data_IF_689494633415
#
_entry.id   IF_689494633415
#
_cell.length_a   1.000
_cell.length_b   1.000
_cell.length_c   1.000
_cell.angle_alpha   90.00
_cell.angle_beta   90.00
_cell.angle_gamma   90.00
#
_symmetry.space_group_name_H-M   'P 1'
#
loop_
_entity.id
_entity.type
_entity.pdbx_description
1 polymer ?
#
# COMPACT_ATOMS: atom_id res chain seq x y z
N UNK A 1 16.88 3.69 48.92
CA UNK A 1 17.08 3.11 48.24
C UNK A 1 17.37 1.07 48.16
N UNK A 2 16.26 0.92 47.37
CA UNK A 2 16.12 -1.08 47.58
C UNK A 2 17.02 -1.09 46.77
N UNK A 3 17.99 -2.43 47.26
CA UNK A 3 18.16 -3.37 46.82
C UNK A 3 18.28 -4.14 45.91
N UNK A 4 17.67 -3.67 45.14
CA UNK A 4 17.13 -4.62 43.47
C UNK A 4 18.11 -5.90 43.24
N UNK A 5 17.66 -6.99 44.11
CA UNK A 5 17.96 -8.18 44.41
C UNK A 5 18.62 -8.91 42.66
N UNK A 6 20.00 -9.21 42.93
CA UNK A 6 20.52 -9.70 41.77
C UNK A 6 20.05 -11.04 41.02
N UNK A 7 18.83 -11.75 42.03
CA UNK A 7 17.96 -12.52 41.60
C UNK A 7 16.62 -12.46 40.67
N UNK A 8 16.67 -11.35 41.12
CA UNK A 8 15.59 -10.62 40.57
C UNK A 8 15.64 -10.67 38.62
N UNK A 9 16.88 -9.60 39.28
CA UNK A 9 17.14 -9.23 37.62
C UNK A 9 17.39 -10.58 36.43
N UNK A 10 18.53 -11.66 37.12
CA UNK A 10 18.46 -12.79 36.40
C UNK A 10 17.07 -13.66 36.39
N UNK A 11 15.82 -13.86 37.11
CA UNK A 11 14.95 -14.50 36.82
C UNK A 11 14.23 -13.74 35.45
N UNK A 12 13.95 -12.35 35.85
CA UNK A 12 13.54 -11.21 34.77
C UNK A 12 13.86 -11.70 33.34
N UNK A 13 15.26 -12.37 33.23
CA UNK A 13 16.24 -11.99 32.28
C UNK A 13 15.73 -13.03 31.55
N UNK A 14 15.71 -14.14 32.29
CA UNK A 14 15.61 -15.46 32.14
C UNK A 14 14.31 -15.39 31.02
N UNK A 15 13.33 -14.88 32.10
CA UNK A 15 11.51 -15.12 31.62
C UNK A 15 11.67 -14.67 29.79
N UNK A 16 12.50 -13.37 30.26
CA UNK A 16 12.28 -12.25 28.94
C UNK A 16 12.98 -13.43 27.55
N UNK A 17 14.43 -13.65 27.75
CA UNK A 17 14.53 -14.98 26.81
C UNK A 17 13.98 -16.18 26.47
N UNK A 18 12.93 -16.87 27.57
CA UNK A 18 12.18 -18.00 27.01
C UNK A 18 11.19 -17.36 26.77
N UNK A 19 10.37 -16.33 26.77
CA UNK A 19 9.15 -15.67 26.05
C UNK A 19 9.79 -15.33 24.88
N UNK A 20 10.90 -14.83 24.36
CA UNK A 20 11.61 -15.03 23.11
C UNK A 20 11.68 -16.26 22.00
N UNK A 21 11.82 -17.39 22.62
CA UNK A 21 12.63 -18.64 22.74
C UNK A 21 10.99 -18.97 21.89
N UNK A 22 9.74 -19.05 22.68
CA UNK A 22 8.49 -19.29 22.77
C UNK A 22 7.58 -18.43 21.67
N UNK A 23 8.08 -17.44 21.64
CA UNK A 23 7.03 -16.33 20.16
C UNK A 23 8.22 -16.83 19.15
N UNK A 24 9.59 -16.95 19.23
CA UNK A 24 9.96 -17.03 17.46
C UNK A 24 9.26 -18.75 17.15
N UNK A 25 9.44 -19.18 18.10
CA UNK A 25 8.51 -21.02 17.75
C UNK A 25 7.11 -20.74 17.17
N UNK A 26 6.63 -19.98 17.50
CA UNK A 26 5.37 -19.67 17.28
C UNK A 26 5.42 -19.01 15.95
N UNK A 27 6.01 -18.22 15.82
CA UNK A 27 5.88 -17.64 14.58
C UNK A 27 6.28 -18.34 13.31
N UNK A 28 7.60 -19.09 13.48
CA UNK A 28 7.89 -19.98 12.42
C UNK A 28 6.97 -21.41 12.24
N UNK A 29 6.01 -21.70 13.23
CA UNK A 29 5.35 -22.42 13.34
C UNK A 29 4.00 -21.93 12.31
N UNK A 30 3.46 -20.84 12.16
CA UNK A 30 2.56 -19.96 12.10
C UNK A 30 3.01 -19.71 10.48
N UNK A 31 3.60 -18.97 10.07
CA UNK A 31 4.48 -18.95 9.16
C UNK A 31 4.60 -19.97 8.18
N UNK A 32 4.79 -21.32 8.42
CA UNK A 32 5.22 -22.66 8.00
C UNK A 32 3.68 -23.49 7.25
N UNK A 33 2.69 -23.17 8.64
CA UNK A 33 1.29 -23.72 8.36
C UNK A 33 0.54 -22.71 7.19
N UNK A 34 0.63 -21.30 7.53
CA UNK A 34 0.46 -20.09 6.15
C UNK A 34 1.15 -20.72 5.24
N UNK A 35 2.49 -20.81 4.76
CA UNK A 35 2.50 -21.56 3.30
C UNK A 35 2.18 -23.03 2.69
N UNK A 36 2.31 -23.97 3.33
CA UNK A 36 1.30 -25.32 3.34
C UNK A 36 -0.41 -25.12 3.09
N UNK A 37 -0.75 -24.03 3.69
CA UNK A 37 -2.15 -23.31 3.32
C UNK A 37 -2.43 -23.22 2.22
N UNK A 38 -1.57 -22.10 1.34
CA UNK A 38 -1.36 -21.68 0.28
C UNK A 38 -0.99 -22.75 -0.87
N UNK A 39 -0.08 -23.78 -0.52
CA UNK A 39 0.24 -24.91 -1.68
C UNK A 39 -1.05 -25.50 -1.67
N UNK A 40 -1.31 -26.35 -0.19
CA UNK A 40 -2.11 -27.15 -0.62
C UNK A 40 -3.60 -26.94 -1.53
N UNK A 41 -4.15 -25.63 -0.60
CA UNK A 41 -5.60 -24.98 -1.98
C UNK A 41 -5.29 -24.42 -2.89
N UNK A 42 -4.24 -24.45 -3.64
CA UNK A 42 -3.66 -23.99 -4.41
C UNK A 42 -3.16 -25.34 -5.70
N UNK A 43 -3.06 -26.18 -5.20
CA UNK A 43 -2.85 -27.61 -6.00
C UNK A 43 -3.84 -28.76 -6.09
N UNK A 44 -5.19 -28.51 -5.02
CA UNK A 44 -6.48 -28.89 -5.06
C UNK A 44 -7.13 -28.16 -6.27
N UNK A 45 -7.27 -26.98 -6.13
CA UNK A 45 -7.40 -26.39 -7.59
C UNK A 45 -7.35 -26.52 -8.55
N UNK A 46 -5.75 -26.99 -9.17
CA UNK A 46 -5.29 -27.50 -10.31
C UNK A 46 -5.47 -28.19 -10.65
N UNK A 47 -5.89 -29.45 -9.90
CA UNK A 47 -6.30 -30.99 -9.75
C UNK A 47 -7.59 -30.95 -10.40
N UNK A 48 -8.21 -30.22 -9.61
CA UNK A 48 -9.77 -30.00 -9.88
C UNK A 48 -9.77 -29.17 -11.32
N UNK A 49 -9.03 -28.34 -11.84
CA UNK A 49 -9.00 -27.57 -12.97
C UNK A 49 -8.97 -28.11 -14.23
N UNK A 50 -8.19 -29.48 -14.15
CA UNK A 50 -7.38 -30.40 -15.03
C UNK A 50 -8.47 -31.27 -15.28
N UNK A 51 -9.53 -31.77 -14.04
CA UNK A 51 -10.53 -32.64 -14.57
C UNK A 51 -11.60 -32.22 -15.36
N UNK A 52 -12.02 -30.70 -14.49
CA UNK A 52 -13.27 -29.91 -15.36
C UNK A 52 -12.94 -29.64 -16.63
N UNK A 53 -11.74 -29.44 -17.09
CA UNK A 53 -11.55 -28.44 -18.47
C UNK A 53 -11.87 -29.62 -20.12
N UNK A 54 -11.33 -31.14 -19.01
CA UNK A 54 -11.40 -32.26 -19.93
C UNK A 54 -12.90 -32.68 -20.56
N UNK A 55 -13.46 -31.90 -19.56
CA UNK A 55 -15.61 -32.10 -19.91
C UNK A 55 -16.32 -30.87 -20.39
N UNK A 56 -15.56 -29.78 -20.77
CA UNK A 56 -16.21 -28.82 -21.36
C UNK A 56 -17.71 -28.01 -20.87
N UNK A 57 -18.12 -28.78 -19.88
CA UNK A 57 -19.28 -28.32 -19.67
C UNK A 57 -19.61 -27.34 -17.85
N UNK A 58 -20.05 -26.48 -17.92
CA UNK A 58 -20.05 -25.21 -16.51
C UNK A 58 -20.66 -26.39 -15.57
N UNK A 59 -22.43 -26.89 -16.64
CA UNK A 59 -23.40 -27.54 -15.18
C UNK A 59 -22.08 -29.12 -14.75
N UNK A 60 -21.67 -29.44 -15.41
CA UNK A 60 -20.64 -30.68 -15.28
C UNK A 60 -19.80 -30.33 -13.82
N UNK A 61 -18.87 -29.64 -14.05
CA UNK A 61 -18.22 -28.86 -13.41
C UNK A 61 -18.85 -28.34 -11.99
N UNK A 62 -19.75 -27.75 -11.97
CA UNK A 62 -20.66 -27.32 -10.53
C UNK A 62 -21.23 -28.76 -9.77
N UNK A 63 -21.81 -29.86 -10.86
CA UNK A 63 -21.87 -30.91 -9.99
C UNK A 63 -20.65 -32.14 -9.64
N UNK A 64 -20.04 -31.93 -10.28
CA UNK A 64 -18.70 -32.73 -9.54
C UNK A 64 -18.20 -32.03 -8.13
N UNK A 65 -18.35 -30.75 -8.69
CA UNK A 65 -17.56 -29.98 -7.08
C UNK A 65 -18.93 -30.31 -5.89
N UNK A 66 -19.64 -29.92 -6.17
CA UNK A 66 -20.80 -30.43 -5.40
C UNK A 66 -21.06 -31.86 -4.55
N UNK A 67 -20.19 -32.62 -5.49
CA UNK A 67 -20.52 -34.51 -4.45
C UNK A 67 -18.62 -34.18 -4.37
N UNK A 68 -17.81 -33.87 -4.73
CA UNK A 68 -16.31 -33.31 -4.03
C UNK A 68 -16.60 -33.26 -2.80
N UNK A 69 -17.36 -32.40 -2.70
CA UNK A 69 -17.21 -31.57 -1.43
C UNK A 69 -18.28 -32.61 -0.44
N UNK A 70 -19.00 -32.96 -0.48
CA UNK A 70 -19.68 -34.34 0.30
C UNK A 70 -19.03 -35.24 0.60
N UNK A 71 -17.99 -35.78 -0.13
CA UNK A 71 -16.99 -36.96 0.00
C UNK A 71 -15.74 -36.03 1.09
N UNK A 72 -15.48 -35.27 0.61
CA UNK A 72 -14.37 -35.00 1.37
C UNK A 72 -15.03 -34.12 2.92
N UNK A 73 -16.07 -33.31 2.61
CA UNK A 73 -16.69 -33.19 4.62
C UNK A 73 -17.14 -34.07 5.30
N UNK A 74 -17.36 -35.91 4.46
CA UNK A 74 -17.46 -36.95 5.11
C UNK A 74 -16.45 -37.16 6.10
N UNK A 75 -15.09 -37.00 4.88
CA UNK A 75 -13.58 -37.84 5.97
C UNK A 75 -12.85 -36.69 6.20
N UNK A 76 -13.20 -35.72 6.04
CA UNK A 76 -12.12 -34.54 6.50
C UNK A 76 -12.47 -33.16 7.31
N UNK A 77 -14.16 -33.52 7.38
CA UNK A 77 -14.85 -32.11 8.31
C UNK A 77 -15.08 -31.24 7.72
N UNK A 78 -15.34 -29.96 8.09
CA UNK A 78 -16.25 -28.60 7.83
C UNK A 78 -15.59 -28.10 7.00
N UNK A 79 -13.99 -28.01 6.87
CA UNK A 79 -13.48 -27.22 6.37
C UNK A 79 -12.86 -27.35 4.53
N UNK A 80 -13.93 -28.59 4.28
CA UNK A 80 -13.65 -29.08 2.71
C UNK A 80 -15.62 -28.45 2.03
N UNK A 81 -16.11 -27.72 2.36
CA UNK A 81 -17.40 -27.46 2.24
C UNK A 81 -17.18 -27.10 0.71
N UNK A 82 -18.35 -26.94 0.20
CA UNK A 82 -17.68 -26.62 -1.55
C UNK A 82 -17.75 -24.91 -1.94
N UNK A 83 -17.78 -23.94 -1.13
CA UNK A 83 -17.40 -23.24 -1.50
C UNK A 83 -15.57 -22.68 -1.03
N UNK A 84 -15.24 -23.89 0.26
CA UNK A 84 -13.75 -23.66 -0.30
C UNK A 84 -13.37 -24.32 -1.53
N UNK A 85 -13.88 -25.33 -1.95
CA UNK A 85 -13.13 -25.99 -3.35
C UNK A 85 -13.84 -25.01 -4.33
N UNK A 86 -14.33 -24.10 -4.89
CA UNK A 86 -14.69 -22.60 -5.11
C UNK A 86 -13.63 -21.98 -5.17
N UNK A 87 -12.86 -21.47 -3.94
CA UNK A 87 -11.81 -21.06 -4.09
C UNK A 87 -10.46 -21.68 -4.51
N UNK A 88 -10.76 -22.51 -4.25
CA UNK A 88 -9.09 -23.32 -4.41
C UNK A 88 -9.00 -23.16 -5.58
N UNK A 89 -10.54 -23.79 -6.57
CA UNK A 89 -10.57 -23.57 -8.47
C UNK A 89 -10.00 -22.03 -8.78
N UNK A 90 -10.70 -21.08 -8.21
CA UNK A 90 -10.34 -19.96 -8.53
C UNK A 90 -8.83 -19.43 -8.37
N UNK A 91 -8.70 -20.44 -7.23
CA UNK A 91 -7.08 -19.41 -7.10
C UNK A 91 -5.73 -20.44 -8.26
N UNK A 92 -6.40 -21.41 -8.96
CA UNK A 92 -5.59 -22.13 -10.00
C UNK A 92 -6.27 -21.41 -11.13
N UNK A 93 -7.06 -20.30 -11.52
CA UNK A 93 -6.80 -20.02 -12.43
C UNK A 93 -6.40 -18.25 -12.43
N UNK A 94 -6.52 -18.04 -11.07
CA UNK A 94 -5.90 -16.96 -11.04
C UNK A 94 -4.43 -16.33 -10.97
N UNK A 95 -3.93 -17.61 -10.33
CA UNK A 95 -2.45 -17.37 -9.91
C UNK A 95 -1.39 -18.43 -10.79
N UNK A 96 -0.58 -18.51 -11.21
CA UNK A 96 0.14 -19.15 -11.47
C UNK A 96 1.11 -19.88 -10.46
N UNK A 97 2.00 -20.69 -10.77
CA UNK A 97 3.10 -21.35 -9.54
C UNK A 97 3.92 -20.38 -9.20
N UNK A 98 4.61 -19.59 -9.82
CA UNK A 98 5.45 -18.97 -9.59
C UNK A 98 5.18 -17.81 -8.55
N UNK A 99 3.95 -17.11 -9.16
CA UNK A 99 2.99 -16.10 -7.99
C UNK A 99 2.51 -16.42 -6.46
N UNK A 100 2.10 -18.22 -6.10
CA UNK A 100 2.08 -18.89 -5.39
C UNK A 100 3.46 -19.42 -4.62
N UNK A 101 4.30 -19.63 -5.21
CA UNK A 101 5.93 -19.40 -4.47
C UNK A 101 6.19 -17.85 -4.00
N UNK A 102 5.97 -17.36 -4.95
CA UNK A 102 6.38 -15.54 -4.70
C UNK A 102 5.74 -15.65 -3.37
N UNK A 103 4.11 -15.53 -3.15
CA UNK A 103 3.49 -14.93 -2.38
C UNK A 103 3.30 -16.09 -1.16
N UNK A 104 3.87 -17.43 -0.77
CA UNK A 104 4.52 -18.45 0.01
C UNK A 104 6.00 -17.71 0.60
N UNK A 105 6.80 -17.26 0.13
CA UNK A 105 8.57 -16.85 0.32
C UNK A 105 8.03 -15.09 1.09
N UNK A 106 7.12 -14.59 0.38
CA UNK A 106 6.55 -13.61 1.39
C UNK A 106 5.88 -13.11 2.28
N UNK A 107 5.55 -14.80 2.43
CA UNK A 107 4.94 -14.71 4.20
C UNK A 107 3.02 -14.25 3.84
N UNK A 108 2.70 -14.21 2.45
CA UNK A 108 1.14 -13.90 2.25
C UNK A 108 0.51 -15.23 2.66
N UNK A 109 -0.81 -14.84 3.62
CA UNK A 109 -1.55 -15.67 3.90
C UNK A 109 -2.22 -16.17 2.61
N UNK A 110 -2.90 -17.65 2.81
CA UNK A 110 -4.17 -17.79 2.15
C UNK A 110 -5.26 -16.85 2.00
N UNK A 111 -5.69 -16.32 3.15
CA UNK A 111 -6.56 -15.60 3.40
C UNK A 111 -6.17 -13.64 2.46
N UNK A 112 -4.98 -13.43 2.39
CA UNK A 112 -4.59 -12.52 1.15
C UNK A 112 -4.81 -12.81 0.03
N UNK A 113 -4.48 -14.27 -0.22
CA UNK A 113 -4.38 -14.80 -1.49
C UNK A 113 -5.88 -14.43 -1.96
N UNK A 114 -7.10 -14.84 -1.37
CA UNK A 114 -8.49 -15.13 -1.20
C UNK A 114 -8.96 -13.48 -1.70
N UNK A 115 -8.43 -12.06 -0.90
CA UNK A 115 -8.56 -10.82 -1.42
C UNK A 115 -8.07 -10.85 -2.70
N UNK A 116 -7.49 -11.06 -3.21
CA UNK A 116 -6.54 -10.92 -4.04
C UNK A 116 -7.24 -11.70 -5.05
N UNK A 117 -7.72 -12.37 -5.30
CA UNK A 117 -8.77 -13.15 -6.43
C UNK A 117 -9.79 -12.47 -7.16
N UNK A 118 -10.01 -11.45 -6.17
CA UNK A 118 -11.32 -10.10 -6.37
C UNK A 118 -10.70 -9.61 -7.55
N UNK A 119 -9.30 -9.02 -7.48
CA UNK A 119 -8.71 -8.20 -8.60
C UNK A 119 -8.55 -8.71 -9.69
N UNK A 120 -9.12 -8.70 -10.57
CA UNK A 120 -8.95 -8.85 -11.72
C UNK A 120 -7.59 -8.80 -12.90
N UNK A 121 -7.18 -7.42 -12.75
CA UNK A 121 -5.95 -6.98 -13.29
C UNK A 121 -4.94 -7.87 -12.51
N UNK A 122 -4.06 -8.55 -14.09
CA UNK A 122 -2.84 -9.11 -13.39
C UNK A 122 -1.80 -8.03 -12.89
N UNK A 123 -1.84 -7.01 -12.63
CA UNK A 123 -0.59 -6.13 -12.89
C UNK A 123 -1.16 -5.04 -11.13
N UNK A 124 -2.36 -4.81 -11.33
CA UNK A 124 -2.96 -4.51 -9.91
C UNK A 124 -2.91 -5.48 -8.83
N UNK A 125 -3.03 -7.04 -8.75
CA UNK A 125 -2.75 -8.20 -7.90
C UNK A 125 -1.20 -7.87 -7.73
N UNK A 126 -0.17 -7.81 -8.95
CA UNK A 126 0.76 -7.55 -8.20
C UNK A 126 1.60 -6.92 -7.94
N UNK A 127 0.98 -5.57 -8.07
CA UNK A 127 1.17 -4.34 -6.81
C UNK A 127 0.68 -4.69 -5.53
N UNK A 128 -0.45 -4.81 -5.15
CA UNK A 128 -1.17 -5.40 -3.90
C UNK A 128 -0.21 -6.46 -3.50
N UNK A 129 -0.03 -7.29 -3.97
CA UNK A 129 1.34 -8.03 -3.38
C UNK A 129 2.21 -8.15 -2.84
N UNK A 130 2.98 -7.11 -3.67
CA UNK A 130 4.06 -6.42 -3.57
C UNK A 130 3.82 -5.07 -1.86
N UNK A 131 3.10 -4.71 -1.99
CA UNK A 131 2.82 -3.47 -1.04
C UNK A 131 2.09 -4.20 0.32
N UNK A 132 1.37 -5.62 0.34
CA UNK A 132 1.10 -6.34 1.38
C UNK A 132 3.02 -6.72 2.11
N UNK A 133 3.62 -7.24 1.14
CA UNK A 133 4.98 -8.22 1.47
C UNK A 133 6.12 -6.11 1.97
N UNK A 134 5.78 -5.33 1.84
CA UNK A 134 6.89 -3.70 1.92
C UNK A 134 6.08 -3.12 2.77
N UNK A 135 4.81 -3.49 3.04
CA UNK A 135 4.11 -2.74 4.15
C UNK A 135 3.65 -3.67 5.50
N UNK A 136 3.65 -4.45 5.42
CA UNK A 136 3.16 -5.99 6.00
C UNK A 136 1.56 -5.42 6.44
N UNK A 137 0.76 -5.36 5.39
CA UNK A 137 -0.23 -5.39 5.64
C UNK A 137 -1.26 -6.26 6.01
N UNK A 138 -2.17 -6.03 6.65
CA UNK A 138 -3.24 -7.11 7.04
C UNK A 138 -3.94 -7.24 5.80
N UNK A 139 -4.97 -8.26 6.31
CA UNK A 139 -6.20 -9.38 5.18
C UNK A 139 -6.68 -7.71 5.16
N UNK A 140 -7.36 -7.09 6.20
CA UNK A 140 -8.55 -6.48 6.70
C UNK A 140 -7.70 -5.18 5.90
N UNK A 141 -6.32 -4.82 5.86
CA UNK A 141 -6.37 -3.30 5.60
C UNK A 141 -5.66 -3.88 4.01
N UNK A 142 -5.52 -4.83 3.30
CA UNK A 142 -5.16 -5.30 1.82
C UNK A 142 -7.05 -4.47 1.17
N UNK A 143 -7.77 -5.27 2.26
CA UNK A 143 -9.17 -5.48 1.54
C UNK A 143 -9.66 -4.14 1.35
N UNK A 144 -9.74 -3.22 2.45
CA UNK A 144 -9.62 -1.51 2.22
C UNK A 144 -8.77 -0.84 1.53
N UNK A 145 -7.40 -1.54 1.23
CA UNK A 145 -7.25 -0.72 -0.10
C UNK A 145 -7.82 -1.00 -1.51
N UNK A 146 -7.93 -2.53 -1.79
CA UNK A 146 -8.55 -2.79 -3.27
C UNK A 146 -9.75 -1.95 -2.91
N UNK A 147 -10.70 -1.87 -1.79
CA UNK A 147 -12.18 -1.44 -2.05
C UNK A 147 -11.91 0.25 -2.15
N UNK A 148 -10.56 0.73 -1.41
CA UNK A 148 -10.83 2.18 -1.68
C UNK A 148 -10.02 2.47 -3.29
N UNK A 149 -9.83 1.57 -3.98
CA UNK A 149 -9.18 1.27 -5.67
C UNK A 149 -7.49 1.77 -5.61
N UNK A 150 -7.11 1.80 -4.50
CA UNK A 150 -5.34 2.27 -4.47
C UNK A 150 -4.64 2.01 -5.46
N UNK A 151 -4.74 1.23 -6.05
CA UNK A 151 -3.89 0.62 -7.70
C UNK A 151 -4.51 1.34 -8.64
N UNK A 152 -5.60 1.76 -8.79
CA UNK A 152 -6.48 2.33 -9.99
C UNK A 152 -6.59 3.50 -9.91
N UNK A 153 -6.54 4.57 -8.45
CA UNK A 153 -6.23 5.81 -8.18
C UNK A 153 -4.73 5.79 -8.04
N UNK A 154 -3.70 5.04 -8.34
CA UNK A 154 -1.97 5.48 -8.53
C UNK A 154 -1.99 5.00 -9.87
N UNK A 155 -2.50 4.40 -10.99
CA UNK A 155 -2.16 4.19 -12.34
C UNK A 155 -3.25 5.56 -12.85
N UNK A 156 -4.09 6.06 -11.65
CA UNK A 156 -4.67 7.31 -12.85
C UNK A 156 -4.29 8.75 -12.90
N UNK A 157 -3.05 8.58 -11.68
CA UNK A 157 -2.47 9.41 -11.60
C UNK A 157 -1.26 9.72 -12.18
N UNK A 158 -1.04 8.97 -13.48
CA UNK A 158 0.13 9.91 -14.16
C UNK A 158 1.25 9.08 -14.82
N UNK A 159 0.95 7.28 -14.28
CA UNK A 159 1.95 6.25 -14.39
C UNK A 159 1.40 5.31 -15.32
N UNK A 160 2.77 5.35 -16.76
CA UNK A 160 2.07 4.11 -17.58
C UNK A 160 2.79 3.10 -16.80
N UNK A 161 2.10 1.86 -17.21
CA UNK A 161 2.04 0.55 -16.71
C UNK A 161 3.61 0.33 -16.52
N UNK A 162 4.51 0.39 -17.87
CA UNK A 162 5.95 0.48 -17.37
C UNK A 162 6.62 1.18 -16.55
N UNK A 163 6.43 1.92 -15.95
CA UNK A 163 6.73 2.57 -14.77
C UNK A 163 6.63 1.89 -13.75
N UNK A 164 5.20 1.48 -13.38
CA UNK A 164 4.80 0.54 -11.95
C UNK A 164 5.59 -0.88 -12.25
N UNK A 165 5.81 -1.42 -13.36
CA UNK A 165 6.25 -3.03 -13.62
C UNK A 165 8.11 -2.23 -13.57
N UNK A 166 8.43 -1.10 -13.58
CA UNK A 166 10.17 -1.07 -13.45
C UNK A 166 10.12 -0.82 -11.97
N UNK A 167 9.37 -0.12 -11.24
CA UNK A 167 9.09 0.41 -10.09
C UNK A 167 9.24 -1.24 -9.14
N UNK A 168 8.37 -1.54 -9.50
CA UNK A 168 7.72 -3.39 -8.55
C UNK A 168 8.92 -3.94 -9.03
N UNK A 169 10.16 -4.12 -10.00
CA UNK A 169 10.94 -4.70 -10.33
C UNK A 169 11.86 -4.03 -9.20
N UNK A 170 12.12 -3.16 -9.17
CA UNK A 170 13.45 -2.10 -8.43
C UNK A 170 13.09 -2.48 -7.03
N UNK A 171 12.05 -2.57 -6.27
CA UNK A 171 11.34 -3.21 -4.94
C UNK A 171 11.75 -4.51 -5.13
N UNK A 172 11.36 -5.47 -5.92
CA UNK A 172 11.57 -6.53 -5.57
C UNK A 172 13.53 -6.96 -5.70
N UNK A 173 14.09 -6.16 -6.32
CA UNK A 173 15.48 -6.67 -6.19
C UNK A 173 16.36 -5.85 -4.87
N UNK A 174 16.35 -5.07 -4.85
CA UNK A 174 16.54 -4.07 -3.75
C UNK A 174 16.07 -4.43 -2.41
N UNK A 175 14.65 -4.80 -2.42
CA UNK A 175 14.02 -4.90 -0.77
C UNK A 175 13.57 -3.65 0.03
N UNK A 176 13.62 -2.81 -1.07
CA UNK A 176 13.51 -1.68 -0.03
C UNK A 176 12.10 -0.64 -0.70
N UNK A 177 11.50 -0.03 -0.07
CA UNK A 177 10.31 0.76 0.03
C UNK A 177 10.59 1.86 -1.15
N UNK A 178 10.19 1.98 -2.34
CA UNK A 178 11.15 3.40 -2.73
C UNK A 178 9.90 4.41 -2.73
N UNK A 179 10.43 5.68 -2.26
CA UNK A 179 9.24 6.87 -2.47
C UNK A 179 8.01 6.82 -3.42
N UNK A 180 8.10 6.31 -4.40
CA UNK A 180 7.02 6.89 -5.38
C UNK A 180 5.99 5.49 -5.85
N UNK A 181 6.03 4.76 -4.49
CA UNK A 181 5.17 3.25 -4.10
C UNK A 181 4.22 4.27 -3.53
N UNK A 182 4.97 5.15 -1.86
CA UNK A 182 4.38 5.62 -1.32
C UNK A 182 3.47 6.91 -1.90
N UNK A 183 4.11 7.46 -2.70
CA UNK A 183 3.50 8.76 -2.69
C UNK A 183 2.85 9.37 -4.16
N UNK A 184 1.21 9.69 -3.94
CA UNK A 184 0.52 9.11 -5.26
C UNK A 184 0.31 11.02 -5.65
N UNK A 185 0.00 11.09 -6.45
CA UNK A 185 -0.47 12.38 -7.72
C UNK A 185 -1.54 12.97 -7.11
N UNK A 186 -2.30 12.24 -6.44
CA UNK A 186 -3.83 12.54 -6.35
C UNK A 186 -4.26 12.11 -4.70
N UNK A 187 -4.60 12.59 -4.06
CA UNK A 187 -5.23 12.27 -2.61
C UNK A 187 -6.71 12.99 -2.41
N UNK A 188 -7.40 11.88 -2.12
CA UNK A 188 -8.84 11.87 -1.50
C UNK A 188 -9.21 12.92 -0.32
N UNK A 189 -9.50 13.98 -0.24
CA UNK A 189 -10.11 14.23 1.03
C UNK A 189 -10.99 14.97 1.57
N UNK A 190 -12.16 14.69 0.59
CA UNK A 190 -13.65 14.77 1.14
C UNK A 190 -14.55 14.12 2.44
N UNK A 191 -13.20 13.06 3.13
CA UNK A 191 -13.72 12.89 4.37
C UNK A 191 -13.55 13.77 5.79
N UNK A 192 -13.17 15.39 5.22
CA UNK A 192 -12.90 16.04 6.18
C UNK A 192 -13.87 16.92 6.15
N UNK A 193 -14.78 17.04 4.99
CA UNK A 193 -16.32 17.28 5.19
C UNK A 193 -16.19 19.44 5.10
N UNK A 194 -15.15 20.04 4.16
CA UNK A 194 -14.75 21.14 4.18
C UNK A 194 -15.78 21.78 3.56
N UNK A 195 -16.24 22.75 3.85
CA UNK A 195 -17.07 23.96 3.28
C UNK A 195 -16.53 24.31 1.58
N UNK A 196 -17.45 24.46 0.63
CA UNK A 196 -16.69 24.82 -0.85
C UNK A 196 -15.50 26.08 -0.97
N UNK A 197 -15.64 27.05 -0.22
CA UNK A 197 -14.64 28.15 0.10
C UNK A 197 -13.75 27.77 1.74
N UNK A 198 -13.06 27.71 1.55
CA UNK A 198 -12.09 27.72 2.59
C UNK A 198 -10.70 27.84 2.50
N UNK A 199 -9.72 28.81 3.25
CA UNK A 199 -8.47 28.54 3.68
C UNK A 199 -7.48 27.25 3.85
N UNK A 200 -6.38 27.30 3.86
CA UNK A 200 -4.91 26.56 3.96
C UNK A 200 -5.02 26.59 5.37
N UNK A 201 -5.43 27.36 6.09
CA UNK A 201 -5.90 27.51 7.74
C UNK A 201 -6.94 26.50 8.02
N UNK A 202 -8.10 26.55 7.52
CA UNK A 202 -9.50 25.47 7.84
C UNK A 202 -8.84 24.02 6.93
N UNK A 203 -8.64 24.06 5.74
CA UNK A 203 -7.42 22.78 5.56
C UNK A 203 -6.62 22.19 6.45
N UNK A 204 -5.68 22.89 7.00
CA UNK A 204 -5.19 22.40 8.01
C UNK A 204 -5.62 21.59 9.22
N UNK A 205 -6.52 22.55 9.62
CA UNK A 205 -7.42 22.66 10.88
C UNK A 205 -8.53 20.84 10.66
N UNK A 206 -8.66 21.35 9.30
CA UNK A 206 -9.55 19.88 9.57
C UNK A 206 -8.99 18.60 9.40
N UNK A 207 -7.68 18.44 8.65
CA UNK A 207 -6.54 17.64 8.81
C UNK A 207 -6.74 16.79 10.30
N UNK A 208 -6.15 18.10 11.17
CA UNK A 208 -5.69 17.84 12.00
C UNK A 208 -6.37 16.95 13.64
N UNK A 209 -8.02 17.63 12.72
CA UNK A 209 -9.10 17.11 13.86
C UNK A 209 -9.33 15.66 13.41
N UNK A 210 -8.87 15.30 12.26
CA UNK A 210 -9.30 14.13 11.25
C UNK A 210 -7.97 13.23 11.39
N UNK A 211 -7.22 13.77 11.70
CA UNK A 211 -5.74 12.95 11.49
C UNK A 211 -5.68 11.15 11.57
N UNK A 212 -6.29 10.66 11.94
CA UNK A 212 -6.66 9.35 11.61
C UNK A 212 -7.48 9.40 10.08
N UNK A 213 -8.40 9.89 9.60
CA UNK A 213 -8.55 9.28 8.69
C UNK A 213 -7.60 10.10 7.31
N UNK A 214 -7.00 10.78 7.26
CA UNK A 214 -5.81 11.41 6.79
C UNK A 214 -4.77 10.73 6.86
N UNK A 215 -4.36 10.14 7.61
CA UNK A 215 -3.45 9.02 7.94
C UNK A 215 -3.97 7.70 7.14
N UNK A 216 -4.91 7.43 7.23
CA UNK A 216 -5.77 5.92 6.15
C UNK A 216 -5.41 6.43 4.78
N UNK A 217 -5.69 7.54 4.58
CA UNK A 217 -5.47 8.06 2.81
C UNK A 217 -4.18 7.84 2.43
N UNK A 218 -3.12 8.52 3.06
CA UNK A 218 -2.03 8.49 3.00
C UNK A 218 -1.10 7.14 3.53
N UNK A 219 -1.54 6.24 4.13
CA UNK A 219 -0.69 5.09 4.50
C UNK A 219 -0.61 4.72 5.74
N UNK A 220 -0.34 3.63 6.27
CA UNK A 220 -0.41 3.22 7.37
C UNK A 220 0.82 3.16 8.57
N UNK A 221 2.09 3.93 7.76
CA UNK A 221 3.11 3.58 8.05
C UNK A 221 3.75 5.36 8.49
N UNK A 222 2.62 6.18 8.22
CA UNK A 222 2.96 7.74 8.18
C UNK A 222 2.44 8.13 10.10
N UNK A 223 3.06 8.73 10.27
CA UNK A 223 3.31 9.07 12.07
C UNK A 223 3.44 10.64 12.06
N UNK A 224 1.95 11.23 12.72
CA UNK A 224 2.38 12.09 12.91
C UNK A 224 3.70 13.07 13.88
N UNK A 225 4.44 13.71 13.24
CA UNK A 225 5.11 14.50 14.82
C UNK A 225 5.16 16.10 14.95
N UNK A 226 4.80 17.20 14.27
CA UNK A 226 4.63 18.27 14.47
C UNK A 226 3.70 19.01 13.52
N UNK A 227 2.86 19.89 13.57
CA UNK A 227 2.23 21.10 12.74
C UNK A 227 2.68 22.65 12.62
N UNK A 228 3.01 23.24 12.11
CA UNK A 228 3.00 24.66 12.18
C UNK A 228 4.38 24.81 12.44
N UNK A 229 5.63 23.78 11.99
CA UNK A 229 6.77 23.91 12.38
C UNK A 229 7.69 25.03 12.16
N UNK A 230 8.03 25.65 13.05
CA UNK A 230 8.96 26.78 12.91
C UNK A 230 10.62 26.47 12.68
N UNK A 231 10.70 26.98 11.40
CA UNK A 231 12.58 26.80 10.81
C UNK A 231 12.80 28.53 10.37
N UNK A 232 13.44 28.60 11.47
CA UNK A 232 14.21 29.59 11.74
C UNK A 232 15.40 29.93 10.50
N UNK A 233 15.48 30.93 9.68
CA UNK A 233 16.71 31.31 8.36
C UNK A 233 16.82 32.95 8.50
N UNK A 234 18.18 33.23 8.48
CA UNK A 234 18.46 34.45 8.65
C UNK A 234 17.48 35.56 9.26
N UNK A 235 16.98 35.52 10.69
CA UNK A 235 16.44 36.02 11.31
C UNK A 235 15.08 35.80 10.74
N UNK A 236 14.18 35.19 9.60
CA UNK A 236 12.96 35.24 9.12
C UNK A 236 12.61 33.54 9.73
N UNK A 237 10.99 33.43 10.43
CA UNK A 237 10.65 32.90 10.79
C UNK A 237 9.55 31.98 9.48
N UNK A 238 9.82 31.01 9.24
CA UNK A 238 9.28 30.21 7.89
C UNK A 238 8.30 28.85 8.94
N UNK A 239 7.03 28.51 7.90
CA UNK A 239 6.43 27.70 9.15
C UNK A 239 5.98 26.48 8.04
N UNK A 240 5.96 25.02 8.66
CA UNK A 240 5.99 23.86 7.72
C UNK A 240 5.11 23.70 8.50
N UNK A 241 3.69 23.44 7.25
CA UNK A 241 2.04 23.17 7.86
C UNK A 241 2.28 21.64 8.66
N UNK A 242 2.46 20.89 8.07
CA UNK A 242 2.65 19.50 8.12
C UNK A 242 4.08 18.55 8.45
N UNK A 243 4.20 18.11 9.56
CA UNK A 243 5.60 17.26 9.31
C UNK A 243 5.20 15.96 9.92
N UNK A 244 5.59 14.59 9.35
CA UNK A 244 5.35 13.46 9.30
C UNK A 244 6.68 12.55 9.65
N UNK A 245 6.49 11.21 9.87
CA UNK A 245 7.89 10.47 9.76
C UNK A 245 6.86 9.09 8.92
N UNK A 246 7.78 8.93 7.95
CA UNK A 246 7.33 7.62 7.62
C UNK A 246 8.28 6.28 7.87
N UNK A 247 7.53 5.40 8.50
CA UNK A 247 8.42 4.16 9.22
C UNK A 247 8.93 3.05 7.91
N UNK A 248 8.56 2.79 7.14
CA UNK A 248 8.98 1.91 5.94
C UNK A 248 10.11 2.94 5.17
N UNK A 249 10.08 4.00 5.50
CA UNK A 249 11.12 4.78 4.37
C UNK A 249 12.14 5.64 5.13
N UNK A 250 12.00 5.33 6.34
CA UNK A 250 12.59 5.66 8.01
C UNK A 250 12.89 7.35 7.58
N UNK A 251 12.15 7.82 7.16
CA UNK A 251 12.42 9.88 6.70
C UNK A 251 11.20 10.59 7.26
N UNK A 252 11.89 11.46 7.88
CA UNK A 252 10.76 12.75 7.69
C UNK A 252 10.49 13.29 6.35
N UNK A 253 8.81 13.87 6.43
CA UNK A 253 8.09 13.81 4.98
C UNK A 253 7.28 15.46 5.47
N UNK A 254 7.74 16.23 5.16
CA UNK A 254 7.23 17.56 4.81
C UNK A 254 6.34 17.85 4.11
N UNK A 255 5.00 18.02 4.52
CA UNK A 255 3.81 18.11 3.94
C UNK A 255 3.55 19.42 3.74
N UNK A 256 3.10 20.50 2.74
CA UNK A 256 3.08 21.98 2.34
C UNK A 256 1.70 21.93 1.72
N UNK A 257 0.63 22.36 2.28
CA UNK A 257 -0.87 22.94 1.85
C UNK A 257 -1.04 24.45 0.78
N UNK A 258 -1.56 23.96 -0.13
CA UNK A 258 -1.44 24.99 -1.40
C UNK A 258 -3.28 24.90 -1.50
N UNK A 259 -3.39 25.93 -1.47
CA UNK A 259 -4.76 26.59 -2.57
C UNK A 259 -4.63 26.54 -3.67
N UNK A 260 -4.86 26.57 -5.20
CA UNK A 260 -5.01 26.19 -6.18
C UNK A 260 -3.74 25.57 -6.70
N UNK A 261 -3.21 25.87 -7.99
CA UNK A 261 -2.11 25.16 -8.70
C UNK A 261 -0.74 25.57 -7.97
N UNK A 262 -0.10 24.47 -8.06
CA UNK A 262 1.55 24.66 -8.47
C UNK A 262 2.44 26.00 -8.61
N UNK A 263 3.02 26.67 -7.94
CA UNK A 263 3.99 27.38 -8.20
C UNK A 263 4.90 27.19 -8.12
N UNK A 264 6.14 27.43 -8.63
CA UNK A 264 7.84 27.24 -8.87
C UNK A 264 8.63 27.92 -7.42
N UNK A 265 7.66 28.71 -6.93
CA UNK A 265 8.37 29.55 -5.84
C UNK A 265 8.35 28.13 -4.07
N UNK A 266 7.01 27.47 -5.05
CA UNK A 266 6.81 26.59 -3.70
C UNK A 266 8.00 25.37 -3.45
N UNK A 267 8.50 25.17 -4.86
CA UNK A 267 9.80 24.41 -5.09
C UNK A 267 10.96 24.84 -3.95
N UNK A 268 11.28 25.91 -4.06
CA UNK A 268 12.48 26.95 -3.57
C UNK A 268 11.90 27.08 -1.85
N UNK A 269 11.11 26.67 -1.49
CA UNK A 269 10.63 26.90 -0.25
C UNK A 269 10.45 25.52 0.63
N UNK A 270 10.14 24.55 -0.15
CA UNK A 270 9.91 23.06 0.19
C UNK A 270 11.69 22.53 0.05
N UNK A 271 12.67 22.93 -0.51
CA UNK A 271 14.04 22.65 -0.34
C UNK A 271 14.12 23.51 0.42
N UNK A 272 14.59 24.77 1.20
CA UNK A 272 14.79 25.14 2.47
C UNK A 272 14.50 24.30 3.16
N UNK A 273 13.05 24.03 3.67
CA UNK A 273 12.31 23.17 4.51
C UNK A 273 13.01 21.94 4.53
N UNK A 274 13.36 20.87 3.28
CA UNK A 274 13.81 19.48 3.73
C UNK A 274 15.51 19.98 4.57
N UNK A 275 16.28 21.10 3.86
CA UNK A 275 17.64 21.15 3.83
C UNK A 275 17.93 21.52 5.37
N UNK A 276 16.82 22.69 6.24
CA UNK A 276 16.84 22.88 7.29
C UNK A 276 16.75 20.99 8.21
N UNK A 277 15.54 20.57 7.69
CA UNK A 277 15.44 18.89 8.40
C UNK A 277 16.18 18.13 8.53
N UNK A 278 16.91 17.95 7.47
CA UNK A 278 18.06 16.84 6.86
C UNK A 278 19.27 17.65 7.67
N UNK A 279 19.40 18.63 8.34
CA UNK A 279 20.75 19.30 9.12
C UNK A 279 20.27 19.16 11.10
N UNK A 280 18.99 19.66 11.14
CA UNK A 280 18.59 19.82 12.56
C UNK A 280 17.59 18.78 12.83
N UNK A 281 16.73 17.75 12.36
CA UNK A 281 15.76 17.18 12.87
C UNK A 281 16.54 15.81 12.57
N UNK A 282 17.07 15.18 11.84
CA UNK A 282 17.20 13.83 11.22
C UNK A 282 17.88 13.32 12.11
N UNK A 283 17.65 11.98 12.21
CA UNK A 283 18.42 10.78 13.14
C UNK A 283 19.99 10.59 12.46
N UNK A 284 20.43 9.83 13.22
CA UNK A 284 21.26 8.69 12.54
C UNK A 284 20.49 7.42 12.14
N UNK A 285 20.89 6.86 11.08
CA UNK A 285 19.94 5.63 10.56
C UNK A 285 18.97 6.06 9.50
N UNK A 286 18.64 7.29 9.96
CA UNK A 286 17.25 7.53 8.83
C UNK A 286 17.24 8.33 7.77
N UNK A 287 17.35 8.41 6.62
CA UNK A 287 17.22 8.93 5.25
C UNK A 287 16.95 9.63 5.33
N UNK A 288 17.43 11.01 3.82
CA UNK A 288 17.13 12.24 3.43
C UNK A 288 15.69 12.83 3.46
N UNK A 289 15.18 13.51 4.29
CA UNK A 289 13.47 13.98 4.10
C UNK A 289 13.27 14.12 2.75
N UNK A 290 12.05 14.01 2.59
CA UNK A 290 11.05 14.01 1.36
C UNK A 290 10.14 15.16 1.57
N UNK A 291 9.82 16.19 0.66
CA UNK A 291 8.74 16.87 1.02
C UNK A 291 7.30 16.58 -0.21
N UNK A 292 6.16 16.75 0.06
CA UNK A 292 4.90 16.96 -0.44
C UNK A 292 4.42 18.12 -0.79
N UNK A 293 4.35 18.45 -1.47
CA UNK A 293 3.56 19.64 -1.91
C UNK A 293 1.62 18.83 -2.18
N UNK A 294 0.72 19.82 -1.48
CA UNK A 294 -0.74 19.50 -1.90
C UNK A 294 -1.30 20.49 -2.85
N UNK A 295 -1.25 19.98 -4.02
CA UNK A 295 -2.22 21.46 -4.68
C UNK A 295 -3.74 20.97 -4.65
N UNK A 296 -4.91 22.00 -4.74
CA UNK A 296 -6.24 21.77 -4.93
C UNK A 296 -6.42 21.84 -6.04
N UNK A 297 -5.60 22.51 -6.83
CA UNK A 297 -5.62 22.05 -8.54
C UNK A 297 -4.23 21.40 -9.39
N UNK A 298 -4.91 20.51 -10.06
CA UNK A 298 -4.03 19.81 -11.04
C UNK A 298 -3.15 21.50 -12.03
N UNK A 299 -1.63 21.13 -12.18
CA UNK A 299 -1.71 22.13 -13.25
C UNK A 299 -0.38 20.53 -13.73
N UNK A 300 -0.67 20.35 -15.00
CA UNK A 300 -0.25 18.98 -15.58
C UNK A 300 1.11 19.38 -16.38
N UNK A 301 1.84 20.30 -16.99
CA UNK A 301 2.78 21.10 -17.16
C UNK A 301 3.96 20.86 -16.48
N UNK A 302 4.03 22.20 -15.71
CA UNK A 302 4.79 22.38 -14.38
C UNK A 302 4.89 21.25 -13.46
N UNK A 303 4.26 20.17 -13.63
CA UNK A 303 4.62 19.35 -12.77
C UNK A 303 5.27 18.05 -13.56
N UNK A 304 4.76 17.68 -14.84
CA UNK A 304 6.05 17.32 -15.61
C UNK A 304 6.87 17.43 -16.15
N UNK A 305 7.41 18.40 -15.90
CA UNK A 305 8.95 19.04 -15.96
C UNK A 305 9.73 19.03 -14.78
N UNK A 306 8.82 18.93 -13.58
CA UNK A 306 9.52 18.86 -12.39
C UNK A 306 9.78 17.49 -11.84
N UNK A 307 8.62 16.51 -12.30
CA UNK A 307 8.78 15.43 -12.20
C UNK A 307 9.82 14.33 -13.30
N UNK A 308 10.39 15.38 -13.85
CA UNK A 308 11.03 14.02 -14.56
C UNK A 308 12.49 13.95 -14.06
N UNK A 309 12.68 14.23 -12.93
CA UNK A 309 13.43 13.74 -11.94
C UNK A 309 13.79 12.95 -11.29
N UNK A 310 13.86 11.67 -11.50
CA UNK A 310 13.14 10.38 -11.10
C UNK A 310 14.21 10.44 -8.93
N UNK A 311 15.08 10.92 -8.85
CA UNK A 311 15.63 11.40 -7.58
C UNK A 311 15.29 12.46 -6.69
N UNK A 312 14.34 13.56 -7.57
CA UNK A 312 13.73 14.63 -7.26
C UNK A 312 13.49 14.32 -5.04
N UNK A 313 13.67 15.27 -4.29
CA UNK A 313 13.33 14.71 -2.92
C UNK A 313 12.03 15.78 -2.70
N UNK A 314 11.52 16.23 -3.81
CA UNK A 314 10.24 16.64 -3.59
C UNK A 314 9.00 16.15 -4.77
N UNK A 315 7.91 15.84 -4.13
CA UNK A 315 6.65 15.50 -5.08
C UNK A 315 5.84 16.24 -4.92
N UNK A 316 4.56 16.69 -5.69
CA UNK A 316 3.70 17.29 -6.19
C UNK A 316 2.20 16.19 -6.66
N UNK A 317 1.37 17.02 -5.29
CA UNK A 317 0.35 15.72 -5.56
C UNK A 317 -1.03 17.13 -5.88
N UNK A 318 -1.85 16.39 -6.02
CA UNK A 318 -3.39 17.11 -6.23
C UNK A 318 -4.45 16.31 -5.01
N UNK A 319 -5.14 17.17 -4.41
CA UNK A 319 -6.30 16.80 -3.50
C UNK A 319 -7.31 17.15 -3.77
N UNK A 320 -8.34 16.46 -3.77
CA UNK A 320 -9.67 17.04 -3.79
C UNK A 320 -10.28 16.85 -2.79
N UNK A 321 -11.49 17.78 -2.27
CA UNK A 321 -12.08 17.63 -1.10
C UNK A 321 -13.56 17.33 -1.25
N UNK A 322 -13.69 16.70 -2.14
CA UNK A 322 -15.06 15.91 -2.90
C UNK A 322 -14.79 14.96 -3.91
N UNK A 323 -15.59 14.03 -3.82
CA UNK A 323 -15.42 12.84 -4.74
C UNK A 323 -15.78 13.36 -6.10
N UNK A 324 -15.13 12.68 -7.13
CA UNK A 324 -15.75 12.89 -8.36
C UNK A 324 -16.38 11.83 -8.80
N UNK A 325 -17.59 12.29 -9.19
CA UNK A 325 -18.74 11.49 -9.54
C UNK A 325 -17.81 9.99 -10.31
N UNK A 326 -18.93 8.70 -9.64
CA UNK A 326 -18.40 7.51 -10.20
C UNK A 326 -17.91 7.40 -11.37
N UNK A 327 -18.97 8.10 -12.45
CA UNK A 327 -18.87 7.87 -13.86
C UNK A 327 -17.66 8.47 -14.44
N UNK A 328 -17.44 9.65 -13.47
CA UNK A 328 -16.13 10.37 -14.06
C UNK A 328 -14.81 9.68 -13.99
N UNK A 329 -14.71 9.13 -12.68
CA UNK A 329 -13.79 8.18 -12.67
C UNK A 329 -13.35 6.67 -13.41
N UNK A 330 -14.81 6.31 -13.42
CA UNK A 330 -14.94 5.24 -14.64
C UNK A 330 -14.28 5.49 -15.97
N UNK A 331 -14.62 7.06 -16.82
CA UNK A 331 -14.38 7.00 -17.54
C UNK A 331 -12.77 7.92 -17.66
N UNK A 332 -11.86 8.15 -17.01
CA UNK A 332 -10.84 8.42 -17.12
C UNK A 332 -10.00 7.60 -16.91
N UNK A 333 -10.36 6.27 -15.83
CA UNK A 333 -9.85 5.12 -16.18
C UNK A 333 -9.71 4.01 -17.27
N UNK A 334 -11.31 4.27 -18.12
CA UNK A 334 -10.97 4.01 -19.57
C UNK A 334 -10.35 4.20 -20.55
N UNK A 335 -10.34 5.96 -20.44
CA UNK A 335 -9.54 6.33 -21.57
C UNK A 335 -7.23 6.10 -21.15
N UNK A 336 -7.45 6.23 -19.96
CA UNK A 336 -6.27 5.67 -19.36
C UNK A 336 -5.50 4.19 -20.04
N UNK A 337 -6.51 3.64 -19.93
CA UNK A 337 -6.28 2.24 -19.76
C UNK A 337 -6.26 2.04 -21.83
N UNK A 338 -7.03 2.86 -22.47
CA UNK A 338 -7.22 2.99 -23.90
C UNK A 338 -5.98 3.28 -24.36
N UNK A 339 -5.05 4.29 -23.77
CA UNK A 339 -4.15 5.16 -23.80
C UNK A 339 -2.92 4.19 -24.29
N UNK A 340 -3.03 3.63 -22.97
CA UNK A 340 -1.65 2.43 -22.74
C UNK A 340 -2.13 1.42 -23.77
N UNK A 341 -3.54 0.63 -24.04
CA UNK A 341 -3.17 -0.02 -25.41
C UNK A 341 -3.19 0.70 -26.79
N UNK A 342 -3.31 1.45 -27.17
CA UNK A 342 -2.68 2.44 -28.37
C UNK A 342 -1.05 2.03 -28.25
N UNK A 343 -0.67 2.51 -27.20
CA UNK A 343 1.33 2.40 -27.24
C UNK A 343 1.85 0.91 -27.65
N UNK A 344 0.95 0.15 -27.23
CA UNK A 344 1.24 -1.53 -27.18
C UNK A 344 1.11 -2.06 -28.27
N UNK A 345 0.26 -1.23 -29.04
CA UNK A 345 0.12 -1.92 -30.78
C UNK A 345 1.21 -1.22 -31.89
N UNK A 346 1.73 -0.26 -31.47
CA UNK A 346 2.90 0.83 -32.64
C UNK A 346 4.42 -0.09 -31.98
N UNK A 347 4.41 -0.84 -31.29
CA UNK A 347 5.53 -1.83 -31.17
C UNK A 347 5.49 -3.41 -31.26
#
# INVERSE_FOLDING_TARGET
>A
MEKTNNSDIIEKRLYDDVCEIIDDTRHKVAVFVNAEACWLNWNVGVRIKEDVLYNQRAEYGEKVLKNLSKKLLKRYGSGWGYGKLQHCVRSAYTFSKEEIEYAVRTQLSWTHLRSLMSVPNDLARQFYMEMCRLEHWTTRMLDEKIDSQLFERTAISRRPDEIIKSELKKAKEQNELQPDMVFRSTYFLDMLGLPDIFSESDLETAILNQIQLFIKEFGSDFAFVDRQKRIPVDGIDYHLDLLFYHRGLKRLVAIDLKLGKFKPAYEGQMLLYLRYLNRHDRKEGEASPIGLILCSEGNTEHIEYLMLDEDSPIKVAQYFTKLPDKKLLSEKLQRAIAIAKEHYRIT
#
